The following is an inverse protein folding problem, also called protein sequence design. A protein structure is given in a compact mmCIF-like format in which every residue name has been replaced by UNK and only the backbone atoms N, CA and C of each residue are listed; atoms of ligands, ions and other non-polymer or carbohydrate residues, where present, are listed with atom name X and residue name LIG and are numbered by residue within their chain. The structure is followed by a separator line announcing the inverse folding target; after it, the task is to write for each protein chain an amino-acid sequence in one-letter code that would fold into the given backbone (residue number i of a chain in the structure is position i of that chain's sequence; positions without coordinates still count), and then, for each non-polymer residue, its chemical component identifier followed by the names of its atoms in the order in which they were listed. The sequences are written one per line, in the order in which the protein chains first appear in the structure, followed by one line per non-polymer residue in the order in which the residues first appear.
data_IF_107842830040
#
_entry.id   IF_107842830040
#
_cell.length_a   1.000
_cell.length_b   1.000
_cell.length_c   1.000
_cell.angle_alpha   90.00
_cell.angle_beta   90.00
_cell.angle_gamma   90.00
#
_symmetry.space_group_name_H-M   'P 1'
#
loop_
_entity.id
_entity.type
_entity.pdbx_description
1 polymer ?
#
# COMPACT_ATOMS: atom_id res chain seq x y z
N UNK A 1 -5.74 20.67 10.07
CA UNK A 1 -6.89 21.10 9.25
C UNK A 1 -6.52 21.55 7.90
N UNK A 2 -5.77 22.89 7.52
CA UNK A 2 -5.59 23.69 6.78
C UNK A 2 -5.04 22.55 5.38
N UNK A 3 -3.66 22.64 6.02
CA UNK A 3 -3.08 21.43 5.03
C UNK A 3 -4.19 19.98 4.31
N UNK A 4 -5.28 19.54 5.43
CA UNK A 4 -5.72 18.63 4.94
C UNK A 4 -6.81 18.90 3.87
N UNK A 5 -7.25 19.94 4.45
CA UNK A 5 -8.44 20.72 3.33
C UNK A 5 -7.64 20.81 2.37
N UNK A 6 -6.66 21.38 1.98
CA UNK A 6 -5.81 21.73 0.89
C UNK A 6 -5.23 20.40 -0.09
N UNK A 7 -5.00 19.80 0.69
CA UNK A 7 -5.29 18.43 0.17
C UNK A 7 -5.89 17.72 -0.15
N UNK A 8 -7.38 17.63 -0.31
CA UNK A 8 -9.16 17.26 -0.23
C UNK A 8 -9.15 18.22 -1.75
N UNK A 9 -9.17 19.52 -1.20
CA UNK A 9 -9.10 20.21 -2.78
C UNK A 9 -8.21 19.99 -3.72
N UNK A 10 -6.97 19.89 -3.66
CA UNK A 10 -6.30 19.50 -4.53
C UNK A 10 -6.58 18.51 -5.23
N UNK A 11 -6.85 16.82 -4.43
CA UNK A 11 -7.31 15.39 -5.16
C UNK A 11 -8.58 16.36 -5.82
N UNK A 12 -9.33 17.09 -4.97
CA UNK A 12 -10.66 17.08 -6.37
C UNK A 12 -10.24 18.13 -7.24
N UNK A 13 -9.63 18.65 -7.26
CA UNK A 13 -9.10 19.28 -8.55
C UNK A 13 -8.56 18.58 -9.73
N UNK A 14 -7.77 17.50 -9.17
CA UNK A 14 -6.73 16.48 -10.12
C UNK A 14 -7.97 15.49 -10.80
N UNK A 15 -9.08 14.93 -10.11
CA UNK A 15 -10.23 14.27 -10.49
C UNK A 15 -10.64 15.01 -11.99
N UNK A 16 -10.61 16.44 -11.92
CA UNK A 16 -11.53 17.18 -12.87
C UNK A 16 -10.89 17.86 -13.99
N UNK A 17 -9.76 17.73 -14.16
CA UNK A 17 -8.61 17.93 -15.34
C UNK A 17 -7.87 17.06 -15.92
N UNK A 18 -7.64 17.15 -16.87
CA UNK A 18 -7.09 15.96 -17.57
C UNK A 18 -5.63 15.08 -16.97
N UNK A 19 -5.09 14.45 -17.16
CA UNK A 19 -3.70 14.08 -15.83
C UNK A 19 -2.85 13.82 -17.30
N UNK A 20 -2.75 12.97 -18.13
CA UNK A 20 -1.71 12.76 -19.52
C UNK A 20 -2.68 13.31 -20.78
N UNK A 21 -1.87 13.87 -21.50
CA UNK A 21 -2.30 13.93 -22.35
C UNK A 21 -0.90 13.31 -23.72
N UNK A 22 -1.31 12.48 -24.69
CA UNK A 22 -0.13 11.77 -26.10
C UNK A 22 -0.83 12.00 -26.89
N UNK A 23 0.40 11.83 -27.67
CA UNK A 23 -0.08 11.86 -29.35
C UNK A 23 0.94 11.10 -30.15
N UNK A 24 -0.11 10.05 -30.63
CA UNK A 24 0.63 8.64 -31.55
C UNK A 24 -0.53 8.87 -32.87
N UNK A 25 0.30 8.42 -33.80
CA UNK A 25 -0.13 8.39 -35.10
C UNK A 25 -1.10 9.83 -35.92
N UNK A 26 -0.55 11.03 -35.12
CA UNK A 26 -1.07 12.40 -35.50
C UNK A 26 -2.47 12.48 -34.84
N UNK A 27 -3.06 11.68 -33.84
CA UNK A 27 -4.27 12.02 -33.13
C UNK A 27 -3.76 12.43 -31.83
N UNK A 28 -4.05 13.46 -31.11
CA UNK A 28 -3.94 13.98 -29.67
C UNK A 28 -5.06 13.27 -28.90
N UNK A 29 -4.90 12.58 -28.15
CA UNK A 29 -5.90 12.04 -26.36
C UNK A 29 -5.32 12.48 -25.09
N UNK A 30 -5.89 13.09 -24.86
CA UNK A 30 -6.03 13.14 -23.27
C UNK A 30 -7.18 12.51 -22.46
N UNK A 31 -6.72 12.15 -21.21
CA UNK A 31 -7.00 11.43 -19.77
C UNK A 31 -6.80 11.76 -18.74
N UNK A 32 -8.33 11.34 -18.52
CA UNK A 32 -8.17 12.23 -16.69
C UNK A 32 -7.92 11.19 -16.16
N UNK A 33 -7.51 11.05 -14.84
CA UNK A 33 -7.32 9.86 -13.91
C UNK A 33 -8.61 9.10 -13.48
N UNK A 34 -9.92 9.49 -13.56
CA UNK A 34 -10.85 8.88 -13.27
C UNK A 34 -10.70 7.71 -15.17
N UNK A 35 -10.91 8.21 -16.18
CA UNK A 35 -10.45 7.84 -17.58
C UNK A 35 -10.17 6.53 -17.55
N UNK A 36 -8.49 6.30 -16.62
CA UNK A 36 -7.93 5.36 -16.61
C UNK A 36 -8.12 4.38 -15.81
N UNK A 37 -9.04 4.67 -14.58
CA UNK A 37 -9.58 3.71 -13.69
C UNK A 37 -10.72 2.83 -14.48
N UNK A 38 -11.35 3.72 -15.33
CA UNK A 38 -12.60 3.02 -16.15
C UNK A 38 -12.13 2.18 -17.50
N UNK A 39 -11.28 2.84 -18.23
CA UNK A 39 -10.81 1.56 -19.46
C UNK A 39 -9.76 0.65 -18.64
N UNK A 40 -9.32 0.52 -17.53
CA UNK A 40 -9.37 -1.11 -16.88
C UNK A 40 -9.70 -1.53 -16.47
N UNK A 41 -11.56 -1.31 -16.06
CA UNK A 41 -12.57 -2.15 -15.62
C UNK A 41 -13.31 -2.55 -16.78
N UNK A 42 -13.15 -1.99 -18.08
CA UNK A 42 -13.88 -2.40 -19.33
C UNK A 42 -13.94 -3.81 -19.79
N UNK A 43 -12.49 -4.62 -19.48
CA UNK A 43 -11.67 -4.99 -20.10
C UNK A 43 -10.94 -6.09 -19.73
N UNK A 44 -11.85 -7.15 -18.91
CA UNK A 44 -11.86 -8.42 -17.49
C UNK A 44 -10.45 -8.13 -16.58
N UNK A 45 -9.75 -6.95 -16.80
CA UNK A 45 -8.88 -6.54 -15.33
C UNK A 45 -9.11 -5.74 -14.52
N UNK A 46 -10.90 -5.85 -13.88
CA UNK A 46 -11.83 -5.36 -12.94
C UNK A 46 -10.92 -5.29 -11.34
N UNK A 47 -10.09 -6.37 -10.89
CA UNK A 47 -9.65 -6.22 -9.64
C UNK A 47 -8.20 -5.17 -10.24
N UNK A 48 -7.68 -4.50 -11.07
CA UNK A 48 -6.35 -3.60 -11.33
C UNK A 48 -6.72 -2.20 -10.87
N UNK A 49 -8.18 -2.35 -12.08
CA UNK A 49 -9.04 -1.06 -11.61
C UNK A 49 -9.52 -0.45 -10.19
N UNK A 50 -10.66 -1.59 -9.38
CA UNK A 50 -10.41 -1.42 -8.38
C UNK A 50 -9.62 -1.37 -7.30
N UNK A 51 -7.97 -1.87 -7.08
CA UNK A 51 -7.19 -1.33 -6.50
C UNK A 51 -6.36 0.04 -6.83
N UNK A 52 -6.50 0.78 -8.02
CA UNK A 52 -6.44 1.68 -8.54
C UNK A 52 -7.09 2.90 -7.63
N UNK A 53 -8.38 2.66 -7.92
CA UNK A 53 -9.46 3.25 -7.27
C UNK A 53 -9.61 3.60 -5.82
N UNK A 54 -9.42 2.69 -5.43
CA UNK A 54 -9.68 2.06 -4.05
C UNK A 54 -8.32 2.82 -3.03
N UNK A 55 -7.03 2.66 -3.96
CA UNK A 55 -5.75 3.09 -3.34
C UNK A 55 -5.49 4.41 -3.31
N UNK A 56 -5.92 5.22 -4.69
CA UNK A 56 -5.47 5.89 -5.48
C UNK A 56 -6.33 7.25 -4.95
N UNK A 57 -7.86 6.89 -4.92
CA UNK A 57 -8.88 8.03 -4.83
C UNK A 57 -9.57 7.95 -3.18
N UNK A 58 -9.99 6.71 -3.29
CA UNK A 58 -11.38 6.26 -2.24
C UNK A 58 -10.39 6.21 -0.53
N UNK A 59 -8.95 5.77 -0.80
CA UNK A 59 -8.75 5.53 0.79
C UNK A 59 -8.42 7.29 1.23
N UNK A 60 -7.72 7.45 0.03
CA UNK A 60 -7.08 9.29 0.51
C UNK A 60 -8.03 10.10 0.70
N UNK A 61 -9.38 10.17 0.37
CA UNK A 61 -10.32 10.83 0.28
C UNK A 61 -10.86 10.70 1.61
N UNK A 62 -11.42 9.57 2.13
CA UNK A 62 -11.75 8.91 3.47
C UNK A 62 -11.27 9.40 4.56
N UNK A 63 -9.34 9.15 4.34
CA UNK A 63 -8.72 9.58 5.04
C UNK A 63 -8.97 11.09 5.74
N UNK A 64 -8.95 11.97 4.77
CA UNK A 64 -8.63 12.96 4.09
C UNK A 64 -10.07 13.48 5.21
N UNK A 65 -11.13 13.08 4.74
CA UNK A 65 -12.56 13.56 5.51
C UNK A 65 -12.87 13.27 6.58
N UNK A 66 -12.12 12.08 7.47
CA UNK A 66 -11.96 11.43 8.52
C UNK A 66 -11.07 12.67 9.71
N UNK A 67 -9.95 13.11 9.36
CA UNK A 67 -9.25 13.26 9.54
C UNK A 67 -10.15 15.50 10.02
N UNK A 68 -10.46 15.98 8.57
CA UNK A 68 -11.07 17.11 9.01
C UNK A 68 -12.07 17.34 9.83
N UNK A 69 -13.13 16.38 9.61
CA UNK A 69 -13.95 15.93 10.87
C UNK A 69 -13.72 15.63 12.02
N UNK A 70 -12.82 15.06 12.41
CA UNK A 70 -12.05 14.91 13.47
C UNK A 70 -11.40 16.17 14.29
N UNK A 71 -10.56 17.03 13.78
CA UNK A 71 -9.90 18.29 13.96
C UNK A 71 -11.18 19.20 13.98
N UNK A 72 -11.83 19.61 13.12
CA UNK A 72 -13.03 20.39 13.47
C UNK A 72 -14.14 19.98 14.42
N UNK A 73 -14.08 19.01 15.15
CA UNK A 73 -14.69 18.45 16.48
C UNK A 73 -14.22 18.68 17.48
N UNK A 74 -12.91 18.37 17.40
CA UNK A 74 -11.68 18.26 18.41
C UNK A 74 -11.94 19.05 19.63
N UNK A 75 -12.23 20.79 19.27
CA UNK A 75 -12.32 21.92 20.28
C UNK A 75 -13.44 21.35 21.31
N UNK A 76 -14.52 21.18 20.39
CA UNK A 76 -15.85 20.94 21.25
C UNK A 76 -16.48 19.49 21.42
N UNK A 77 -15.67 18.72 21.50
CA UNK A 77 -16.13 17.47 21.70
C UNK A 77 -15.63 16.79 22.87
N UNK A 78 -16.53 16.66 24.12
CA UNK A 78 -16.68 15.67 24.81
C UNK A 78 -16.67 14.58 24.09
N UNK A 79 -16.07 13.15 24.79
CA UNK A 79 -15.95 11.83 24.02
C UNK A 79 -17.33 11.44 23.14
N UNK A 80 -16.62 12.01 22.03
CA UNK A 80 -18.15 11.25 21.01
C UNK A 80 -17.57 10.08 19.98
N UNK A 81 -18.59 9.69 20.39
CA UNK A 81 -18.19 7.72 19.41
C UNK A 81 -17.99 8.15 18.13
N UNK A 82 -18.55 8.66 17.08
CA UNK A 82 -18.03 9.33 15.92
C UNK A 82 -16.56 9.99 15.88
N UNK A 83 -16.43 10.57 17.00
CA UNK A 83 -15.07 11.00 16.48
C UNK A 83 -13.73 9.66 16.85
N UNK A 84 -14.42 8.98 18.17
CA UNK A 84 -13.45 7.69 18.36
C UNK A 84 -13.15 6.47 16.91
N UNK A 85 -14.64 6.12 16.36
CA UNK A 85 -14.37 5.99 15.48
C UNK A 85 -13.50 6.05 13.95
N UNK A 86 -13.63 7.27 13.83
CA UNK A 86 -13.11 7.80 12.43
C UNK A 86 -11.65 7.88 12.80
N UNK A 87 -11.31 8.74 14.11
CA UNK A 87 -10.11 8.12 14.79
C UNK A 87 -9.36 6.48 14.73
N UNK A 88 -10.07 5.61 14.86
CA UNK A 88 -9.71 4.46 14.77
C UNK A 88 -9.48 3.70 12.87
N UNK A 89 -10.86 4.29 12.07
CA UNK A 89 -10.39 4.40 10.55
C UNK A 89 -9.39 4.85 10.26
N UNK A 90 -9.40 6.18 10.70
CA UNK A 90 -7.30 6.58 10.00
C UNK A 90 -6.44 5.90 10.34
N UNK A 91 -6.40 5.15 11.60
CA UNK A 91 -5.20 4.32 11.87
C UNK A 91 -5.19 3.19 10.82
N UNK A 92 -6.77 2.79 10.67
CA UNK A 92 -6.52 1.33 9.38
C UNK A 92 -6.19 2.02 8.15
N UNK A 93 -6.55 2.81 7.55
CA UNK A 93 -6.43 3.71 6.19
C UNK A 93 -4.97 3.91 5.64
N UNK A 94 -4.51 4.31 6.93
CA UNK A 94 -2.83 4.77 6.61
C UNK A 94 -1.49 4.09 6.07
N UNK A 95 -1.70 2.50 6.41
CA UNK A 95 -0.83 1.43 5.34
C UNK A 95 -1.40 1.83 4.24
N UNK A 96 -2.43 1.88 3.71
CA UNK A 96 -2.94 1.65 2.32
C UNK A 96 -3.22 2.86 1.49
N UNK A 97 -2.75 3.97 2.22
CA UNK A 97 -2.46 5.44 1.27
C UNK A 97 -1.00 5.07 0.45
N UNK A 98 -1.44 4.83 -0.47
CA UNK A 98 -0.35 4.52 -1.61
C UNK A 98 -0.27 5.48 -2.52
N UNK A 99 -0.70 6.58 -2.44
CA UNK A 99 -0.54 7.64 -3.50
C UNK A 99 0.63 8.19 -4.15
N UNK A 100 1.64 8.09 -2.91
CA UNK A 100 2.97 8.45 -3.48
C UNK A 100 3.52 7.33 -4.15
N UNK A 101 3.23 5.97 -4.59
CA UNK A 101 3.84 5.38 -4.84
C UNK A 101 3.09 5.23 -6.20
N UNK A 102 1.94 5.39 -6.35
CA UNK A 102 1.47 5.78 -7.53
C UNK A 102 2.15 6.57 -8.04
N UNK A 103 2.22 7.98 -7.98
CA UNK A 103 2.57 8.91 -8.70
C UNK A 103 4.21 8.51 -9.27
N UNK A 104 4.99 8.14 -8.55
CA UNK A 104 6.26 7.09 -8.55
C UNK A 104 6.19 6.02 -9.88
N UNK A 105 4.97 5.46 -9.80
CA UNK A 105 4.77 4.43 -10.78
C UNK A 105 4.46 4.89 -12.27
N UNK A 106 3.68 6.34 -11.63
CA UNK A 106 3.24 6.68 -13.31
C UNK A 106 4.53 7.27 -13.93
N UNK A 107 5.56 8.32 -13.16
CA UNK A 107 6.82 8.87 -13.70
C UNK A 107 7.00 7.41 -14.31
N UNK A 108 7.89 6.46 -13.42
CA UNK A 108 8.14 5.52 -14.41
C UNK A 108 7.97 4.94 -15.60
N UNK A 109 6.01 4.35 -15.88
CA UNK A 109 5.22 4.21 -16.80
C UNK A 109 6.15 5.04 -17.54
N UNK A 110 5.59 6.52 -17.64
CA UNK A 110 5.85 7.78 -18.44
C UNK A 110 6.80 7.91 -19.28
N UNK A 111 8.60 7.37 -18.57
CA UNK A 111 9.44 6.92 -19.09
C UNK A 111 9.79 6.04 -19.94
N UNK A 112 9.00 5.04 -20.07
CA UNK A 112 8.78 3.66 -20.64
C UNK A 112 8.38 3.98 -22.11
N UNK A 113 7.11 4.91 -21.90
CA UNK A 113 6.24 5.57 -22.86
C UNK A 113 7.23 6.41 -23.98
N UNK A 114 7.52 7.06 -23.47
CA UNK A 114 8.44 8.29 -23.93
C UNK A 114 9.21 8.00 -25.03
N UNK A 115 9.85 6.65 -25.36
CA UNK A 115 10.41 6.38 -26.17
C UNK A 115 9.73 6.09 -27.84
N UNK A 116 8.07 6.34 -27.37
CA UNK A 116 7.27 5.67 -28.12
C UNK A 116 6.20 6.55 -28.62
N UNK A 117 5.91 7.55 -28.12
CA UNK A 117 4.90 8.49 -28.18
C UNK A 117 5.03 10.07 -27.45
N UNK A 118 4.98 11.04 -28.19
CA UNK A 118 5.08 12.91 -27.42
C UNK A 118 3.87 12.48 -26.12
N UNK A 119 4.54 12.85 -25.25
CA UNK A 119 3.89 12.46 -23.73
C UNK A 119 3.96 14.29 -22.98
N UNK A 120 2.77 14.50 -23.10
CA UNK A 120 2.52 16.30 -22.37
C UNK A 120 1.70 15.92 -20.84
N UNK A 121 2.74 16.57 -19.86
CA UNK A 121 1.92 16.42 -18.27
C UNK A 121 1.05 17.65 -18.38
N UNK A 122 -0.34 17.10 -18.01
CA UNK A 122 -1.05 18.67 -17.95
C UNK A 122 -0.97 18.79 -15.90
N UNK A 123 -2.39 20.21 -16.20
CA UNK A 123 -2.70 20.46 -14.84
C UNK A 123 -2.96 19.41 -13.93
N UNK A 124 -3.98 18.08 -14.16
CA UNK A 124 -3.70 17.32 -13.43
C UNK A 124 -3.06 16.35 -12.34
N UNK A 125 -1.68 16.43 -13.52
CA UNK A 125 -0.79 15.58 -13.09
C UNK A 125 -0.44 16.15 -11.85
N UNK A 126 -0.03 17.81 -11.94
CA UNK A 126 0.49 18.98 -11.26
C UNK A 126 -0.48 18.59 -9.82
N UNK A 127 -1.49 18.72 -10.28
CA UNK A 127 -2.41 18.74 -9.17
C UNK A 127 -2.78 17.70 -7.78
N UNK A 128 -2.77 16.43 -8.49
CA UNK A 128 -1.44 15.16 -8.33
C UNK A 128 -0.79 14.98 -7.56
N UNK A 129 0.18 15.68 -7.81
CA UNK A 129 1.92 15.72 -7.37
C UNK A 129 1.45 16.93 -6.21
N UNK A 130 0.49 17.50 -6.39
CA UNK A 130 0.68 18.68 -4.85
C UNK A 130 -0.13 17.81 -3.87
N UNK A 131 -0.84 17.61 -4.21
CA UNK A 131 -1.71 16.43 -3.50
C UNK A 131 -1.11 15.49 -2.30
N UNK A 132 -0.45 14.71 -3.43
CA UNK A 132 0.59 13.72 -2.72
C UNK A 132 0.83 14.11 -1.90
N UNK A 133 2.01 15.61 -1.78
CA UNK A 133 3.00 16.10 -1.13
C UNK A 133 2.36 16.53 0.26
N UNK A 134 1.10 16.91 0.02
CA UNK A 134 0.38 17.41 0.89
C UNK A 134 0.07 16.70 2.01
N UNK A 135 -0.65 15.18 1.58
CA UNK A 135 -0.83 14.24 2.08
C UNK A 135 -0.12 13.66 2.93
N UNK A 136 1.36 13.70 2.38
CA UNK A 136 3.13 13.38 3.30
C UNK A 136 2.56 14.20 4.32
N UNK A 137 3.12 15.61 4.10
CA UNK A 137 3.05 16.69 5.02
C UNK A 137 1.51 16.31 6.09
N UNK A 138 0.58 16.10 5.83
CA UNK A 138 -0.79 15.57 6.49
C UNK A 138 -0.15 14.22 7.90
N UNK A 139 0.32 13.11 6.87
CA UNK A 139 0.94 12.12 7.60
C UNK A 139 1.77 12.37 8.71
N UNK A 140 2.98 13.25 8.31
CA UNK A 140 3.46 13.36 8.81
C UNK A 140 3.44 14.34 10.15
N UNK A 141 2.54 15.50 10.12
CA UNK A 141 1.77 16.14 11.09
C UNK A 141 0.99 15.28 12.01
N UNK A 142 0.07 14.64 11.26
CA UNK A 142 -0.72 13.86 12.27
C UNK A 142 -0.28 12.85 13.80
N UNK A 143 0.98 12.29 12.85
CA UNK A 143 2.48 11.61 13.86
C UNK A 143 2.31 12.31 15.12
N UNK A 144 2.86 13.71 15.55
CA UNK A 144 3.71 14.24 15.82
C UNK A 144 2.27 15.11 17.17
N UNK A 145 1.39 15.23 16.57
CA UNK A 145 0.07 15.67 16.88
C UNK A 145 -0.76 14.54 17.60
N UNK A 146 -0.42 13.58 18.83
CA UNK A 146 -1.71 12.57 19.24
C UNK A 146 -3.35 13.45 19.64
N UNK A 147 -3.80 13.96 18.85
CA UNK A 147 -5.34 14.25 19.02
C UNK A 147 -5.99 13.05 19.86
N UNK A 148 -5.12 11.78 19.62
CA UNK A 148 -5.79 10.58 20.91
C UNK A 148 -5.74 11.42 22.10
N UNK A 149 -4.86 11.96 22.56
CA UNK A 149 -4.64 12.36 24.26
C UNK A 149 -5.69 13.60 24.36
N UNK A 150 -5.98 14.43 23.35
CA UNK A 150 -6.74 15.74 23.38
C UNK A 150 -8.07 15.06 23.54
N UNK A 151 -8.33 13.89 23.13
CA UNK A 151 -9.74 13.33 22.98
C UNK A 151 -10.06 12.81 24.41
N UNK A 152 -8.89 11.27 24.57
CA UNK A 152 -9.30 11.07 25.59
C UNK A 152 -8.38 11.74 26.90
N UNK A 153 -9.20 13.15 27.72
CA UNK A 153 -9.06 13.63 28.83
C UNK A 153 -9.14 12.55 29.87
N UNK A 154 -10.71 11.95 29.81
CA UNK A 154 -10.80 10.75 30.90
C UNK A 154 -10.32 9.49 30.98
N UNK A 155 -9.20 8.65 31.49
CA UNK A 155 -8.63 7.83 31.41
C UNK A 155 -10.02 6.39 32.04
N UNK A 156 -10.87 5.78 31.49
CA UNK A 156 -11.14 4.31 32.78
C UNK A 156 -10.37 4.04 33.16
N UNK A 157 -10.20 3.81 34.43
CA UNK A 157 -9.29 2.97 35.18
C UNK A 157 -8.30 2.14 34.24
N UNK A 158 -7.52 2.25 33.72
CA UNK A 158 -6.22 1.93 33.01
C UNK A 158 -6.28 0.71 34.06
N UNK A 159 -6.02 -0.99 33.79
CA UNK A 159 -5.21 -1.92 34.41
C UNK A 159 -3.69 -1.76 35.15
N UNK A 160 -3.62 -1.77 36.43
CA UNK A 160 -2.57 -1.83 37.07
C UNK A 160 -1.62 -2.71 36.66
N UNK A 161 -0.06 -2.05 35.97
CA UNK A 161 0.58 -2.94 35.39
C UNK A 161 2.02 -2.99 36.29
N UNK A 162 2.49 -4.03 36.95
CA UNK A 162 3.75 -3.90 37.85
C UNK A 162 4.90 -3.64 36.87
N UNK A 163 5.89 -2.07 37.23
CA UNK A 163 6.79 -2.21 37.11
C UNK A 163 8.27 -3.52 36.77
N UNK A 164 9.15 -3.64 36.18
CA UNK A 164 9.73 -4.65 35.66
C UNK A 164 9.29 -6.23 35.48
N UNK A 165 8.19 -6.26 35.40
CA UNK A 165 7.47 -7.47 34.97
C UNK A 165 6.96 -7.49 33.26
N UNK A 166 7.01 -8.00 32.00
CA UNK A 166 6.52 -7.71 31.03
C UNK A 166 4.90 -8.06 31.42
N UNK A 167 4.39 -6.75 30.36
CA UNK A 167 2.87 -7.27 30.04
C UNK A 167 2.33 -8.14 30.22
N UNK A 168 2.60 -9.60 29.28
CA UNK A 168 2.53 -10.72 28.82
C UNK A 168 2.15 -11.27 30.17
N UNK A 169 3.23 -10.96 31.23
CA UNK A 169 3.20 -12.30 32.33
C UNK A 169 2.35 -11.32 33.41
N UNK A 170 1.86 -10.42 33.02
CA UNK A 170 0.69 -9.76 34.10
C UNK A 170 -0.84 -10.58 33.55
N UNK A 171 -1.08 -10.79 32.42
CA UNK A 171 -2.37 -11.38 31.59
C UNK A 171 -2.57 -9.71 31.41
N UNK A 172 -2.27 -8.64 30.37
CA UNK A 172 -1.75 -7.85 29.80
C UNK A 172 -1.55 -7.82 28.90
N UNK A 173 -2.20 -6.51 27.92
CA UNK A 173 -2.28 -6.72 26.48
C UNK A 173 -2.06 -5.29 25.73
N UNK A 174 -1.19 -4.84 24.95
CA UNK A 174 -1.48 -3.21 24.42
C UNK A 174 -2.14 -3.31 22.96
N UNK A 175 -3.42 -2.17 23.06
CA UNK A 175 -4.04 -1.89 21.83
C UNK A 175 -3.10 -1.98 20.88
N UNK A 176 -4.32 -2.59 19.59
CA UNK A 176 -3.06 -2.28 18.34
C UNK A 176 -3.36 -1.01 17.77
N UNK A 177 -4.21 -0.20 18.10
CA UNK A 177 -4.58 0.90 17.45
C UNK A 177 -4.21 2.09 18.03
N UNK A 178 -4.51 2.59 19.56
CA UNK A 178 -3.84 3.72 20.23
C UNK A 178 -2.91 3.24 21.60
N UNK A 179 -2.35 2.07 21.67
CA UNK A 179 -1.19 1.50 22.13
C UNK A 179 -1.81 1.29 23.51
N UNK A 180 -2.97 1.73 23.86
CA UNK A 180 -3.23 1.20 25.63
C UNK A 180 -3.21 0.26 26.10
N UNK A 181 -2.64 0.24 27.09
CA UNK A 181 -2.42 -1.27 28.43
C UNK A 181 -3.82 -1.82 28.35
N UNK A 182 -4.49 -2.88 28.24
CA UNK A 182 -5.81 -3.90 28.14
C UNK A 182 -5.21 -4.79 28.75
N UNK A 183 -6.83 -5.52 29.42
CA UNK A 183 -6.38 -7.26 29.96
C UNK A 183 -6.12 -7.85 28.72
N UNK A 184 -5.65 -8.93 28.92
CA UNK A 184 -6.09 -9.90 27.70
C UNK A 184 -6.48 -10.35 27.55
N UNK A 185 -7.99 -10.25 28.68
CA UNK A 185 -9.19 -11.12 28.39
C UNK A 185 -10.10 -9.82 28.02
N UNK A 186 -10.12 -8.63 27.94
CA UNK A 186 -11.17 -7.47 27.36
C UNK A 186 -11.71 -7.85 26.01
N UNK A 187 -12.70 -7.57 26.04
CA UNK A 187 -13.86 -7.49 24.56
C UNK A 187 -13.37 -6.33 23.89
N UNK A 188 -13.02 -4.99 24.90
CA UNK A 188 -12.79 -4.12 23.50
C UNK A 188 -11.60 -2.89 24.21
N UNK A 189 -11.16 -2.22 23.90
CA UNK A 189 -10.20 -1.18 24.30
C UNK A 189 -11.00 -0.19 25.19
N UNK A 190 -10.52 0.27 26.33
CA UNK A 190 -10.88 1.10 27.72
C UNK A 190 -10.99 2.47 26.68
N UNK A 191 -9.92 2.42 26.15
CA UNK A 191 -9.57 3.81 25.51
C UNK A 191 -10.30 4.38 24.25
N UNK A 192 -10.12 3.25 23.52
CA UNK A 192 -10.41 3.99 21.36
C UNK A 192 -11.76 2.82 21.66
N UNK A 193 -11.78 1.92 22.16
CA UNK A 193 -13.35 0.75 22.38
C UNK A 193 -12.82 -0.15 21.09
N UNK A 194 -11.98 0.22 19.89
CA UNK A 194 -11.60 -0.95 18.87
C UNK A 194 -11.46 -2.01 20.16
N UNK A 195 -12.20 -3.30 19.26
CA UNK A 195 -12.29 -4.99 19.64
C UNK A 195 -10.98 -5.39 19.92
N UNK A 196 -10.52 -5.77 21.09
CA UNK A 196 -9.55 -6.74 21.13
C UNK A 196 -9.09 -7.90 20.68
N UNK A 197 -10.55 -8.80 20.98
CA UNK A 197 -10.96 -10.08 20.29
C UNK A 197 -10.53 -10.04 18.47
N UNK A 198 -10.75 -9.15 18.08
CA UNK A 198 -10.06 -9.15 16.52
C UNK A 198 -8.25 -9.21 15.98
N UNK A 199 -7.86 -9.22 17.65
CA UNK A 199 -6.17 -9.46 17.61
C UNK A 199 -5.96 -10.93 16.67
N UNK A 200 -7.16 -11.88 16.40
CA UNK A 200 -6.28 -12.96 15.62
C UNK A 200 -5.75 -12.57 14.36
N UNK A 201 -6.40 -11.50 13.87
CA UNK A 201 -5.34 -10.84 12.60
C UNK A 201 -3.17 -10.83 13.05
N UNK A 202 -3.19 -11.11 14.12
CA UNK A 202 -2.17 -11.12 14.59
C UNK A 202 -1.38 -12.14 15.38
N UNK A 203 -1.98 -13.33 14.76
CA UNK A 203 -1.60 -14.44 15.32
C UNK A 203 -0.84 -15.27 14.22
N UNK A 204 0.62 -15.91 15.18
CA UNK A 204 1.62 -16.25 13.74
C UNK A 204 1.01 -17.45 12.85
N UNK A 205 -0.11 -17.80 12.91
CA UNK A 205 -0.88 -18.77 11.85
C UNK A 205 -1.56 -18.11 10.91
N UNK A 206 -1.94 -16.46 10.94
CA UNK A 206 -2.52 -15.63 10.29
C UNK A 206 -1.83 -15.36 9.18
N UNK A 207 -0.31 -14.79 9.67
CA UNK A 207 0.60 -14.46 8.91
C UNK A 207 1.50 -15.59 8.19
N UNK A 208 1.30 -16.87 8.61
CA UNK A 208 1.38 -17.83 7.82
C UNK A 208 0.74 -18.25 6.62
N UNK A 209 -0.24 -18.30 6.89
CA UNK A 209 -1.30 -18.60 6.05
C UNK A 209 -1.29 -17.74 4.52
N UNK A 210 -1.18 -16.00 5.00
CA UNK A 210 -1.12 -15.13 4.01
C UNK A 210 0.45 -14.95 3.37
N UNK A 211 1.17 -15.45 3.96
CA UNK A 211 2.54 -15.50 3.54
C UNK A 211 2.55 -16.91 2.60
N UNK A 212 2.32 -18.17 2.72
CA UNK A 212 2.19 -19.19 2.13
C UNK A 212 1.24 -18.55 1.03
N UNK A 213 -0.15 -18.14 1.07
CA UNK A 213 -0.59 -17.67 -0.09
C UNK A 213 -0.09 -16.72 -0.99
N UNK A 214 0.34 -15.71 -0.55
CA UNK A 214 1.56 -15.00 -1.17
C UNK A 214 2.50 -15.50 -2.14
N UNK A 215 3.12 -16.47 -1.82
CA UNK A 215 4.60 -17.06 -2.25
C UNK A 215 3.83 -17.90 -3.54
N UNK A 216 2.47 -18.52 -3.09
CA UNK A 216 2.04 -19.84 -3.74
C UNK A 216 1.46 -18.58 -5.28
N UNK A 217 0.99 -17.41 -5.15
CA UNK A 217 0.35 -16.89 -6.44
C UNK A 217 1.48 -15.54 -6.73
N UNK A 218 3.18 -15.81 -6.23
CA UNK A 218 4.00 -15.43 -7.01
C UNK A 218 4.42 -16.23 -8.12
N UNK A 219 3.90 -17.96 -7.96
CA UNK A 219 4.36 -18.74 -9.02
C UNK A 219 3.68 -18.49 -10.82
N UNK A 220 2.62 -18.27 -10.61
CA UNK A 220 1.82 -17.91 -11.75
C UNK A 220 2.22 -16.28 -12.05
N UNK A 221 2.29 -15.50 -11.04
CA UNK A 221 2.55 -14.30 -11.51
C UNK A 221 4.03 -13.61 -12.60
N UNK A 222 5.03 -14.89 -12.24
CA UNK A 222 6.21 -14.73 -13.46
C UNK A 222 6.13 -15.85 -14.03
N UNK A 223 5.70 -16.57 -14.41
CA UNK A 223 5.38 -17.75 -15.57
C UNK A 223 4.46 -17.14 -16.30
N UNK A 224 3.40 -16.98 -16.24
CA UNK A 224 2.26 -16.53 -17.01
C UNK A 224 2.64 -14.98 -17.70
N UNK A 225 2.29 -14.59 -18.79
CA UNK A 225 2.41 -13.70 -19.61
C UNK A 225 1.91 -12.24 -18.90
N UNK A 226 2.46 -11.30 -18.58
CA UNK A 226 2.31 -9.47 -18.64
C UNK A 226 1.64 -8.77 -19.04
N UNK A 227 1.97 -9.10 -20.32
CA UNK A 227 1.25 -8.79 -21.73
C UNK A 227 1.82 -9.08 -22.51
N UNK A 228 0.36 -9.34 -23.53
CA UNK A 228 0.06 -9.69 -24.27
C UNK A 228 -0.32 -9.11 -25.77
N UNK A 229 0.89 -8.92 -26.48
CA UNK A 229 0.69 -8.04 -27.76
C UNK A 229 0.22 -8.83 -29.07
N UNK A 230 -1.02 -8.36 -29.57
CA UNK A 230 -1.72 -8.90 -30.68
C UNK A 230 -0.90 -8.29 -32.14
N UNK A 231 -0.54 -8.43 -32.63
CA UNK A 231 0.04 -8.26 -34.10
C UNK A 231 -0.11 -9.02 -34.76
N UNK A 232 -0.95 -8.36 -36.24
CA UNK A 232 -1.44 -9.21 -37.07
C UNK A 232 -1.89 -10.50 -36.93
N UNK A 233 -2.96 -10.83 -36.12
CA UNK A 233 -3.78 -11.81 -35.98
C UNK A 233 -1.99 -13.36 -35.23
N UNK A 234 -1.26 -12.45 -34.87
CA UNK A 234 -0.19 -13.43 -34.12
C UNK A 234 -0.12 -12.78 -32.52
N UNK A 235 -0.31 -14.14 -31.53
CA UNK A 235 -0.36 -13.20 -30.18
C UNK A 235 1.18 -13.73 -29.54
N UNK A 236 1.98 -12.65 -29.55
CA UNK A 236 2.93 -12.74 -28.64
C UNK A 236 3.31 -12.62 -27.46
N UNK A 237 3.12 -13.02 -26.12
CA UNK A 237 2.95 -13.36 -24.82
C UNK A 237 4.26 -12.87 -24.49
N UNK A 238 4.55 -11.82 -23.63
CA UNK A 238 5.87 -11.81 -22.80
C UNK A 238 5.15 -11.94 -21.57
N UNK A 239 6.28 -12.37 -20.88
CA UNK A 239 6.34 -12.60 -19.41
C UNK A 239 7.20 -11.75 -18.86
N UNK A 240 7.45 -11.35 -17.31
CA UNK A 240 8.07 -10.64 -17.09
C UNK A 240 9.69 -10.37 -17.33
N UNK A 241 10.05 -12.04 -17.10
CA UNK A 241 11.37 -12.61 -17.84
C UNK A 241 12.01 -11.76 -19.41
N UNK A 242 10.48 -12.64 -20.05
CA UNK A 242 10.90 -11.60 -21.25
C UNK A 242 10.77 -10.29 -21.58
N UNK A 243 9.93 -9.44 -20.95
CA UNK A 243 10.17 -8.40 -21.13
C UNK A 243 11.53 -7.81 -20.93
N UNK A 244 12.08 -8.06 -19.84
CA UNK A 244 13.39 -7.76 -19.04
C UNK A 244 14.78 -8.20 -20.02
N UNK A 245 14.44 -9.18 -20.92
CA UNK A 245 15.30 -9.57 -21.84
C UNK A 245 15.05 -8.97 -23.28
N UNK A 246 13.99 -8.75 -23.67
CA UNK A 246 14.21 -7.53 -24.32
C UNK A 246 14.44 -5.84 -24.64
N UNK A 247 14.30 -5.55 -23.16
CA UNK A 247 15.20 -4.40 -22.72
C UNK A 247 16.34 -4.76 -22.43
N UNK A 248 16.79 -5.93 -22.01
CA UNK A 248 18.41 -5.91 -22.04
C UNK A 248 18.72 -6.12 -23.44
N UNK A 249 18.54 -6.20 -24.67
CA UNK A 249 19.29 -6.68 -25.68
C UNK A 249 18.57 -5.82 -26.38
N UNK A 250 17.56 -4.41 -26.22
CA UNK A 250 17.26 -3.58 -26.97
C UNK A 250 18.39 -2.28 -26.87
N UNK A 251 19.24 -2.28 -25.60
CA UNK A 251 20.15 -1.67 -24.82
C UNK A 251 20.03 -0.70 -23.63
N UNK A 252 18.88 -1.12 -23.14
CA UNK A 252 18.30 0.27 -22.44
C UNK A 252 18.40 -0.69 -20.63
N UNK A 253 19.63 -1.53 -20.49
CA UNK A 253 20.35 -2.66 -19.56
C UNK A 253 19.71 -1.63 -18.10
N UNK A 254 19.81 -0.55 -17.72
CA UNK A 254 19.49 0.41 -16.72
C UNK A 254 18.06 -0.10 -16.84
N UNK A 255 17.46 0.11 -16.96
CA UNK A 255 15.68 0.46 -17.24
C UNK A 255 15.47 -1.50 -16.76
N UNK A 256 16.14 -2.29 -17.41
CA UNK A 256 15.92 -3.57 -17.65
C UNK A 256 16.31 -4.19 -16.17
N UNK A 257 17.40 -3.50 -15.94
CA UNK A 257 17.62 -3.90 -14.39
C UNK A 257 17.06 -3.57 -13.07
N UNK A 258 16.41 -1.92 -13.31
CA UNK A 258 15.38 -1.66 -12.19
C UNK A 258 13.96 -2.55 -12.39
N UNK A 259 13.79 -3.15 -13.38
CA UNK A 259 11.92 -3.69 -13.76
C UNK A 259 12.62 -5.37 -13.19
N UNK A 260 14.05 -5.66 -13.40
CA UNK A 260 14.31 -6.70 -12.89
C UNK A 260 14.02 -6.98 -11.23
N UNK A 261 14.82 -6.24 -10.90
CA UNK A 261 14.94 -5.84 -9.49
C UNK A 261 13.51 -5.53 -8.59
N UNK A 262 12.62 -5.02 -9.21
CA UNK A 262 11.55 -4.58 -8.77
C UNK A 262 10.66 -5.84 -8.88
N UNK A 263 10.16 -6.49 -10.04
CA UNK A 263 9.15 -7.17 -10.16
C UNK A 263 9.71 -8.57 -9.92
N UNK A 264 10.80 -9.25 -9.92
CA UNK A 264 11.13 -10.37 -9.25
C UNK A 264 11.97 -10.65 -7.73
N UNK A 265 13.42 -9.37 -7.76
CA UNK A 265 13.94 -9.35 -6.65
C UNK A 265 13.31 -9.33 -5.07
N UNK A 266 12.65 -8.29 -5.20
CA UNK A 266 11.93 -7.39 -3.84
C UNK A 266 11.19 -8.38 -3.29
N UNK A 267 9.94 -8.79 -4.75
CA UNK A 267 8.79 -9.73 -3.90
C UNK A 267 9.26 -11.15 -3.20
N UNK A 268 10.28 -11.77 -4.01
CA UNK A 268 10.88 -13.16 -3.48
C UNK A 268 11.77 -12.83 -2.07
N UNK A 269 12.30 -11.48 -2.07
CA UNK A 269 13.06 -11.13 -0.83
C UNK A 269 12.69 -11.20 0.44
N UNK A 270 11.24 -10.19 0.10
CA UNK A 270 10.06 -9.82 0.84
C UNK A 270 9.13 -11.21 1.58
N UNK A 271 9.17 -12.00 0.68
CA UNK A 271 8.81 -13.41 1.57
C UNK A 271 9.73 -14.49 1.93
N UNK A 272 11.08 -14.62 1.83
CA UNK A 272 11.74 -14.97 2.41
C UNK A 272 12.34 -14.64 3.52
N UNK A 273 12.31 -13.15 3.92
CA UNK A 273 12.79 -12.34 5.05
C UNK A 273 11.63 -12.50 6.01
N UNK A 274 10.45 -12.49 5.36
CA UNK A 274 9.07 -12.73 5.87
C UNK A 274 9.50 -14.41 7.00
N UNK A 275 9.63 -15.15 5.76
CA UNK A 275 9.44 -16.64 6.42
C UNK A 275 10.87 -16.66 7.24
N UNK A 276 11.72 -16.01 7.48
CA UNK A 276 12.55 -16.27 8.02
C UNK A 276 12.57 -15.67 9.45
N UNK A 277 11.80 -14.59 9.40
CA UNK A 277 11.61 -14.16 10.96
C UNK A 277 10.34 -14.99 11.36
N UNK A 278 10.03 -15.87 11.04
CA UNK A 278 8.65 -16.53 11.44
C UNK A 278 9.29 -17.54 12.50
N UNK A 279 10.90 -18.22 11.46
CA UNK A 279 11.11 -19.17 11.49
C UNK A 279 12.20 -18.68 13.38
N UNK A 280 13.09 -17.56 12.55
CA UNK A 280 13.53 -17.16 14.05
C UNK A 280 12.16 -16.41 14.98
N UNK A 281 11.40 -16.50 15.17
CA UNK A 281 10.22 -15.82 16.36
C UNK A 281 10.11 -17.66 16.78
N UNK A 282 10.49 -18.38 16.35
CA UNK A 282 10.08 -19.91 16.92
C UNK A 282 11.68 -19.75 18.02
N UNK A 283 12.96 -19.54 17.46
CA UNK A 283 14.03 -19.95 18.35
C UNK A 283 14.78 -18.60 18.76
N UNK A 284 14.46 -18.44 20.26
CA UNK A 284 15.22 -17.23 20.62
C UNK A 284 16.44 -17.08 21.33
N UNK A 285 17.23 -15.94 20.91
CA UNK A 285 18.33 -15.58 20.54
C UNK A 285 18.49 -14.38 21.54
N UNK A 286 18.49 -13.73 22.46
CA UNK A 286 18.75 -12.24 23.23
C UNK A 286 19.39 -11.76 22.15
N UNK A 287 20.48 -11.65 22.13
CA UNK A 287 21.49 -11.17 21.27
C UNK A 287 21.26 -10.83 20.09
N UNK A 288 20.12 -11.04 18.95
CA UNK A 288 19.54 -11.09 17.76
C UNK A 288 18.51 -10.18 17.85
N UNK A 289 18.08 -9.58 18.45
CA UNK A 289 16.40 -9.03 18.46
C UNK A 289 16.61 -7.32 17.62
N UNK A 290 17.70 -6.91 17.83
CA UNK A 290 18.02 -5.32 16.94
C UNK A 290 17.77 -5.98 15.77
N UNK A 291 18.61 -7.12 14.79
CA UNK A 291 18.60 -7.34 13.80
C UNK A 291 17.43 -7.91 13.02
N UNK A 292 17.07 -8.61 13.49
CA UNK A 292 15.40 -8.72 13.47
C UNK A 292 14.40 -7.62 13.30
N UNK A 293 13.92 -6.51 14.14
CA UNK A 293 13.47 -5.73 14.36
C UNK A 293 14.00 -4.63 13.07
N UNK A 294 15.43 -4.34 12.86
CA UNK A 294 15.97 -4.21 11.55
C UNK A 294 15.17 -4.52 9.78
N UNK A 295 15.66 -5.94 10.22
CA UNK A 295 14.84 -6.53 9.06
C UNK A 295 13.53 -6.99 8.60
N UNK A 296 12.69 -6.73 9.85
CA UNK A 296 11.29 -6.79 9.78
C UNK A 296 11.17 -5.24 9.43
N UNK A 297 12.05 -3.83 9.76
CA UNK A 297 11.41 -2.63 9.44
C UNK A 297 12.02 -2.15 8.09
N UNK A 298 13.22 -2.74 7.09
CA UNK A 298 13.30 -3.00 6.03
C UNK A 298 12.30 -3.14 5.08
N UNK A 299 12.14 -4.70 5.73
CA UNK A 299 10.77 -5.65 4.76
C UNK A 299 9.69 -5.07 5.22
N UNK A 300 9.04 -4.20 5.76
CA UNK A 300 7.80 -3.34 5.81
C UNK A 300 7.54 -2.48 5.13
N UNK A 301 9.16 -1.55 4.93
CA UNK A 301 9.15 -0.17 4.51
C UNK A 301 9.17 -0.57 2.96
N UNK A 302 9.83 -1.09 2.43
CA UNK A 302 10.10 -2.07 0.93
C UNK A 302 8.36 -2.68 0.65
N UNK A 303 8.25 -3.08 1.44
CA UNK A 303 6.88 -3.71 1.34
C UNK A 303 5.68 -2.78 0.47
N UNK A 304 6.01 -1.52 0.57
CA UNK A 304 4.52 -0.29 0.45
C UNK A 304 5.47 -0.29 -1.41
N UNK A 305 6.54 -0.25 -0.98
CA UNK A 305 7.42 0.20 -3.09
C UNK A 305 6.87 -1.29 -3.25
N UNK A 306 6.80 -2.77 -3.16
CA UNK A 306 6.61 -3.50 -3.82
C UNK A 306 5.07 -3.21 -4.84
N UNK A 307 4.07 -2.22 -4.46
CA UNK A 307 2.73 -1.39 -5.19
C UNK A 307 3.62 -1.37 -6.62
N UNK A 308 4.71 -0.58 -6.89
CA UNK A 308 5.02 -0.06 -7.57
C UNK A 308 4.74 -0.15 -8.90
N UNK A 309 5.09 -1.47 -9.28
CA UNK A 309 4.98 -2.43 -10.33
C UNK A 309 3.56 -2.80 -11.08
N UNK A 310 2.87 -2.84 -9.92
CA UNK A 310 1.33 -2.81 -10.16
C UNK A 310 0.96 -1.63 -10.99
N UNK A 311 1.26 -0.31 -10.24
CA UNK A 311 0.63 0.60 -10.49
C UNK A 311 1.46 1.19 -12.14
N UNK A 312 2.91 1.03 -12.63
CA UNK A 312 3.75 1.21 -13.74
C UNK A 312 2.45 0.41 -15.10
N UNK A 313 2.23 -1.30 -14.55
CA UNK A 313 1.70 -2.01 -15.62
C UNK A 313 0.28 -1.76 -15.67
N UNK A 314 -0.53 -0.73 -14.61
CA UNK A 314 -1.68 -0.50 -14.77
C UNK A 314 -1.80 0.79 -15.70
N UNK A 315 -0.76 1.57 -15.13
CA UNK A 315 -1.02 3.10 -16.11
C UNK A 315 -0.27 2.64 -17.50
N UNK A 316 0.78 2.12 -17.44
CA UNK A 316 1.08 1.51 -19.42
C UNK A 316 -0.06 1.05 -20.23
N UNK A 317 -1.02 -0.52 -19.42
CA UNK A 317 -2.31 -0.57 -19.69
C UNK A 317 -3.47 0.22 -20.44
N UNK A 318 -3.52 1.37 -19.52
CA UNK A 318 -4.25 2.51 -20.17
C UNK A 318 -3.89 3.32 -20.93
N UNK A 319 -2.92 3.98 -21.10
CA UNK A 319 -2.30 4.58 -22.05
C UNK A 319 -2.54 3.83 -23.59
N UNK A 320 -1.44 2.56 -23.17
CA UNK A 320 -1.51 1.90 -24.86
C UNK A 320 -2.55 1.75 -25.35
N UNK A 321 -3.88 1.41 -24.65
CA UNK A 321 -5.07 0.87 -25.03
C UNK A 321 -5.91 2.17 -25.60
N UNK A 322 -5.57 3.25 -25.27
CA UNK A 322 -6.16 4.67 -25.34
C UNK A 322 -6.06 4.76 -26.99
N UNK A 323 -4.27 4.39 -27.42
CA UNK A 323 -4.31 4.46 -28.61
C UNK A 323 -4.32 3.56 -29.86
N UNK A 324 -5.26 3.96 -30.31
CA UNK A 324 -6.46 2.66 -31.78
C UNK A 324 -5.16 1.77 -32.63
N UNK A 325 -4.15 1.86 -32.39
CA UNK A 325 -3.24 0.74 -33.16
C UNK A 325 -2.55 -0.34 -32.40
N UNK A 326 -2.62 -0.45 -31.74
CA UNK A 326 -1.68 -2.04 -30.60
C UNK A 326 -2.49 -2.23 -29.94
N UNK A 327 -3.56 -3.29 -30.10
CA UNK A 327 -4.16 -3.60 -28.37
C UNK A 327 -3.19 -4.76 -28.05
N UNK A 328 -2.77 -4.11 -26.65
CA UNK A 328 -1.75 -4.85 -25.74
C UNK A 328 -2.64 -5.21 -24.15
N UNK A 329 -2.85 -6.38 -23.85
CA UNK A 329 -3.87 -7.03 -23.23
C UNK A 329 -2.84 -7.39 -21.59
N UNK A 330 -2.85 -6.20 -20.73
CA UNK A 330 -2.90 -7.34 -19.31
C UNK A 330 -2.38 -8.68 -19.43
N UNK A 331 -1.87 -9.43 -19.40
CA UNK A 331 -2.02 -11.07 -19.29
C UNK A 331 -2.33 -11.06 -17.67
N UNK A 332 -2.66 -12.65 -17.37
CA UNK A 332 -3.59 -13.32 -16.12
C UNK A 332 -2.36 -12.97 -15.00
N UNK A 333 -1.17 -12.93 -15.59
CA UNK A 333 0.09 -12.43 -14.64
C UNK A 333 -0.13 -11.52 -13.80
N UNK A 334 -0.52 -10.22 -14.00
CA UNK A 334 -1.23 -8.98 -13.34
C UNK A 334 -1.66 -9.28 -12.22
N UNK A 335 -3.19 -10.16 -12.44
CA UNK A 335 -3.51 -10.35 -11.26
C UNK A 335 -3.25 -10.79 -9.95
N UNK A 336 -2.24 -12.10 -10.34
CA UNK A 336 -1.35 -12.91 -9.46
C UNK A 336 -1.00 -12.24 -8.68
N UNK A 337 -0.03 -11.26 -9.71
CA UNK A 337 1.10 -10.51 -9.24
C UNK A 337 0.41 -9.41 -7.86
N UNK A 338 -0.55 -8.93 -8.57
CA UNK A 338 -1.26 -7.90 -7.68
C UNK A 338 -1.82 -8.82 -6.15
N UNK A 339 -2.31 -9.80 -6.53
CA UNK A 339 -2.75 -10.89 -5.14
C UNK A 339 -1.83 -11.40 -4.53
N UNK A 340 -0.51 -11.67 -5.04
CA UNK A 340 1.04 -11.51 -4.04
C UNK A 340 1.40 -10.49 -3.77
N UNK A 341 0.92 -9.40 -3.73
CA UNK A 341 1.60 -8.15 -3.08
C UNK A 341 0.98 -7.71 -2.10
N UNK A 342 -0.77 -7.91 -2.67
CA UNK A 342 -1.53 -7.80 -1.36
C UNK A 342 -1.44 -8.24 -0.28
N UNK A 343 -1.28 -9.76 -0.56
CA UNK A 343 -1.24 -10.67 0.27
C UNK A 343 0.01 -11.07 1.37
N UNK A 344 0.89 -10.32 0.46
CA UNK A 344 2.47 -10.49 1.37
C UNK A 344 2.38 -9.25 1.96
N UNK A 345 2.12 -7.59 1.67
CA UNK A 345 1.60 -6.38 2.55
C UNK A 345 0.80 -6.78 3.74
N UNK A 346 -0.52 -7.87 3.30
CA UNK A 346 -1.31 -8.56 4.90
C UNK A 346 -0.80 -9.20 5.93
N UNK A 347 0.43 -10.05 5.05
CA UNK A 347 1.26 -10.84 6.23
C UNK A 347 1.84 -9.93 6.27
N UNK A 348 2.72 -8.80 6.28
CA UNK A 348 3.41 -8.22 7.03
C UNK A 348 3.08 -7.14 8.18
N UNK A 349 1.04 -6.67 7.62
CA UNK A 349 1.01 -6.20 8.83
C UNK A 349 0.18 -7.05 9.81
N UNK A 350 0.10 -8.62 9.57
CA UNK A 350 -0.30 -9.29 10.62
C UNK A 350 1.11 -10.47 11.23
N UNK A 351 1.99 -9.55 10.79
CA UNK A 351 3.23 -9.93 11.74
C UNK A 351 3.15 -9.18 12.89
N UNK A 352 3.27 -10.28 14.43
CA UNK A 352 3.59 -9.48 16.06
C UNK A 352 5.02 -9.23 16.15
N UNK A 353 6.03 -7.99 15.86
CA UNK A 353 7.07 -8.20 16.00
C UNK A 353 7.21 -8.00 17.75
N UNK A 354 6.04 -8.29 18.99
CA UNK A 354 6.59 -8.79 20.02
C UNK A 354 6.92 -10.09 20.18
N UNK A 355 6.60 -10.84 19.77
CA UNK A 355 7.20 -12.22 19.71
C UNK A 355 8.57 -12.51 20.03
N UNK A 356 9.23 -11.03 19.22
CA UNK A 356 10.57 -11.14 19.26
C UNK A 356 11.45 -10.94 20.42
N UNK A 357 10.36 -10.33 21.51
CA UNK A 357 10.77 -10.13 23.13
C UNK A 357 10.06 -10.94 24.57
N UNK A 358 9.73 -12.78 23.72
CA UNK A 358 8.56 -12.71 24.72
C UNK A 358 9.13 -14.22 25.21
N UNK A 359 10.45 -14.56 25.23
CA UNK A 359 11.41 -14.86 26.15
C UNK A 359 12.75 -14.51 26.41
N UNK A 360 13.39 -13.47 25.74
CA UNK A 360 14.33 -12.67 25.74
C UNK A 360 14.60 -12.47 27.27
N UNK A 361 13.28 -12.06 28.52
CA UNK A 361 13.74 -12.10 29.88
C UNK A 361 13.34 -13.48 30.71
N UNK A 362 13.60 -14.27 30.06
CA UNK A 362 13.74 -15.93 31.04
C UNK A 362 15.35 -15.87 30.78
#
# INVERSE_FOLDING_TARGET
MAIATSALVMLLASLSVDFIRYSAAGVEQSMTLLDTAWQLSYFHEKVLAVLVLLTVILIPFIYLVSLIWVYSHAKNAARNRSSLYLLRLTEHLKPWLMTDVFLLGTLVALVKISSLADIRLLEGFWSFSAFVVLLLFVYERVKQTPVWRHLIKTPQSAPDGQPGMTAFEQGLQTCPVCYALNSQNADTCYQCTEPQKTSWWRRPGTTVALITAGAIMLIPAHWLPVMETVRFGSDQPSTIIGGVTELWQSGDKPIAAIVFVASLVIPVAKVLVLITLLILARWQTPQTVRHRLILFKLTDWIGRWSMIDIFVVAILVALVRSGSVMSVYPGSAAVSFAAAVVLTMLAAMSFDTRLFWREADK
#
